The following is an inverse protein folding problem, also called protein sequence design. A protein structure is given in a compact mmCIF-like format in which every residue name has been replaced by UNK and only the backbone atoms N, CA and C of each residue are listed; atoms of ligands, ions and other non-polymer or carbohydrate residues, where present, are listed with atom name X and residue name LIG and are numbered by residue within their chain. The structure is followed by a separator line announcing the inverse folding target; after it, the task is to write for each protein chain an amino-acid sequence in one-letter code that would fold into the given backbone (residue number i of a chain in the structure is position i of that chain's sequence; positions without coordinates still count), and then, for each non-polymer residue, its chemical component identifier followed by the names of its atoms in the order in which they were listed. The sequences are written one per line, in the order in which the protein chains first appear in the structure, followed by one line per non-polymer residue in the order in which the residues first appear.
data_IF_640486477522
#
_entry.id   IF_640486477522
#
_cell.length_a   1.000
_cell.length_b   1.000
_cell.length_c   1.000
_cell.angle_alpha   90.00
_cell.angle_beta   90.00
_cell.angle_gamma   90.00
#
_symmetry.space_group_name_H-M   'P 1'
#
loop_
_entity.id
_entity.type
_entity.pdbx_description
1 polymer ?
#
# COMPACT_ATOMS: atom_id res chain seq x y z
N UNK A 1 -11.15 -6.29 5.89
CA UNK A 1 -11.84 -5.05 6.48
C UNK A 1 -11.88 -3.86 7.79
N UNK A 2 -11.91 -4.76 9.09
CA UNK A 2 -11.96 -4.16 9.80
C UNK A 2 -10.96 -3.83 10.80
N UNK A 3 -9.55 -4.35 10.33
CA UNK A 3 -8.22 -3.18 10.24
C UNK A 3 -8.56 -2.48 9.95
N UNK A 4 -8.50 -1.88 8.71
CA UNK A 4 -8.97 -0.48 7.95
C UNK A 4 -9.70 0.39 9.00
N UNK A 5 -10.94 0.04 8.94
CA UNK A 5 -11.89 0.43 10.05
C UNK A 5 -10.66 1.15 11.18
N UNK A 6 -10.32 0.08 11.75
CA UNK A 6 -9.82 0.60 13.04
C UNK A 6 -8.42 1.74 12.74
N UNK A 7 -7.65 1.53 11.56
CA UNK A 7 -6.87 2.43 11.50
C UNK A 7 -7.10 3.82 11.12
N UNK A 8 -8.18 3.41 10.39
CA UNK A 8 -8.62 4.61 9.85
C UNK A 8 -9.17 5.50 10.91
N UNK A 9 -9.96 5.10 11.73
CA UNK A 9 -10.44 5.82 12.89
C UNK A 9 -9.41 6.28 14.19
N UNK A 10 -8.72 5.53 14.25
CA UNK A 10 -8.04 5.98 15.56
C UNK A 10 -6.23 6.14 14.90
N UNK A 11 -5.61 5.75 14.15
CA UNK A 11 -4.08 6.41 13.90
C UNK A 11 -4.23 7.70 13.78
N UNK A 12 -5.11 8.96 13.22
CA UNK A 12 -4.74 9.82 12.71
C UNK A 12 -4.66 11.05 13.83
N UNK A 13 -5.20 10.39 14.97
CA UNK A 13 -5.59 10.96 16.15
C UNK A 13 -4.50 10.59 17.14
N UNK A 14 -4.06 9.41 17.09
CA UNK A 14 -3.10 9.16 17.58
C UNK A 14 -1.45 9.92 17.22
N UNK A 15 -1.27 9.98 15.70
CA UNK A 15 -0.26 10.67 15.08
C UNK A 15 -0.63 12.22 15.35
N UNK A 16 -1.97 12.75 15.79
CA UNK A 16 -1.69 14.20 16.25
C UNK A 16 -1.27 14.09 17.63
N UNK A 17 -0.83 13.04 18.54
CA UNK A 17 0.04 13.26 19.47
C UNK A 17 -1.60 12.82 20.81
N UNK A 18 -2.53 12.59 19.87
CA UNK A 18 -3.29 11.66 21.56
C UNK A 18 -2.69 10.53 22.31
N UNK A 19 -3.17 10.27 23.67
CA UNK A 19 -2.30 9.73 24.43
C UNK A 19 -3.57 8.40 24.92
N UNK A 20 -4.61 8.75 24.01
CA UNK A 20 -5.83 7.76 24.28
C UNK A 20 -5.65 6.62 24.49
N UNK A 21 -6.20 5.31 25.12
CA UNK A 21 -5.44 4.05 25.33
C UNK A 21 -6.02 2.91 24.59
N UNK A 22 -7.76 3.79 24.44
CA UNK A 22 -8.70 2.72 23.28
C UNK A 22 -8.50 2.84 22.18
N UNK A 23 -7.62 4.07 21.67
CA UNK A 23 -7.06 4.57 20.17
C UNK A 23 -5.48 3.50 20.32
N UNK A 24 -4.92 3.01 21.39
CA UNK A 24 -4.14 2.75 21.42
C UNK A 24 -4.08 1.02 20.73
N UNK A 25 -5.14 0.47 21.81
CA UNK A 25 -5.93 -1.40 21.99
C UNK A 25 -6.00 -0.78 20.07
N UNK A 26 -6.97 -0.57 20.08
CA UNK A 26 -7.54 -0.42 18.15
C UNK A 26 -6.65 -0.57 17.52
N UNK A 27 -5.56 -0.12 16.98
CA UNK A 27 -4.21 0.28 16.08
C UNK A 27 -3.48 -0.70 16.32
N UNK A 28 -3.43 -1.21 17.65
CA UNK A 28 -2.63 -2.53 18.14
C UNK A 28 -3.13 -3.50 17.88
N UNK A 29 -4.58 -3.71 18.03
CA UNK A 29 -5.50 -4.79 17.26
C UNK A 29 -5.37 -4.94 15.78
N UNK A 30 -5.36 -3.79 15.38
CA UNK A 30 -5.44 -3.41 13.69
C UNK A 30 -4.07 -4.36 13.42
N UNK A 31 -3.33 -3.80 13.58
CA UNK A 31 -2.13 -4.84 13.11
C UNK A 31 -1.80 -6.18 13.28
N UNK A 32 -2.40 -6.69 14.45
CA UNK A 32 -2.61 -8.16 14.82
C UNK A 32 -3.34 -8.82 13.79
N UNK A 33 -4.52 -7.75 13.81
CA UNK A 33 -5.37 -8.46 12.48
C UNK A 33 -4.51 -8.62 10.92
N UNK A 34 -3.51 -7.68 11.15
CA UNK A 34 -2.97 -7.26 9.36
C UNK A 34 -1.97 -8.77 9.48
N UNK A 35 -1.47 -8.77 10.92
CA UNK A 35 -0.06 -10.33 10.72
C UNK A 35 -1.02 -11.24 10.70
N UNK A 36 -2.20 -11.66 11.09
CA UNK A 36 -2.90 -12.97 10.56
C UNK A 36 -3.39 -13.36 9.38
N UNK A 37 -3.66 -12.29 8.68
CA UNK A 37 -4.51 -11.74 7.66
C UNK A 37 -3.00 -12.19 6.32
N UNK A 38 -2.00 -11.43 6.92
CA UNK A 38 -0.56 -11.94 5.74
C UNK A 38 -0.14 -13.70 6.14
N UNK A 39 -0.52 -14.31 7.54
CA UNK A 39 -0.15 -15.62 7.57
C UNK A 39 -0.91 -16.50 6.89
N UNK A 40 -2.39 -15.70 6.74
CA UNK A 40 -3.64 -17.20 6.18
C UNK A 40 -3.74 -16.58 4.21
N UNK A 41 -3.46 -15.47 4.51
CA UNK A 41 -3.83 -14.92 2.89
C UNK A 41 -2.57 -14.85 2.37
N UNK A 42 -1.52 -14.39 2.76
CA UNK A 42 -0.43 -13.59 1.64
C UNK A 42 -0.38 -12.06 1.86
N UNK A 43 0.59 -12.22 1.04
CA UNK A 43 0.60 -10.34 0.12
C UNK A 43 0.53 -10.58 -1.44
N UNK A 44 0.06 -8.75 -1.34
CA UNK A 44 -0.15 -8.58 -3.05
C UNK A 44 0.59 -8.01 -4.15
N UNK A 45 0.58 -7.55 -5.38
CA UNK A 45 1.65 -6.46 -5.82
C UNK A 45 2.21 -5.84 -4.88
N UNK A 46 1.26 -4.71 -3.66
CA UNK A 46 2.55 -3.82 -3.06
C UNK A 46 3.73 -4.08 -3.12
N UNK A 47 3.35 -5.17 -1.76
CA UNK A 47 4.52 -5.97 -1.29
C UNK A 47 5.19 -6.78 -2.56
N UNK A 48 4.68 -6.86 -3.84
CA UNK A 48 5.82 -7.75 -4.22
C UNK A 48 6.90 -7.11 -4.75
N UNK A 49 6.18 -5.72 -5.50
CA UNK A 49 6.88 -4.38 -5.97
C UNK A 49 7.83 -3.73 -4.72
N UNK A 50 7.68 -3.92 -3.65
CA UNK A 50 8.30 -2.80 -2.45
C UNK A 50 9.76 -3.70 -2.52
N UNK A 51 9.64 -5.46 -2.30
CA UNK A 51 10.51 -6.04 -1.86
C UNK A 51 11.63 -5.73 -2.29
N UNK A 52 11.48 -5.81 -3.98
CA UNK A 52 12.94 -5.42 -4.78
C UNK A 52 13.54 -4.12 -4.16
N UNK A 53 12.50 -2.77 -3.69
CA UNK A 53 13.10 -1.57 -3.60
C UNK A 53 13.73 -2.16 -2.38
N UNK A 54 13.24 -2.36 -1.33
CA UNK A 54 13.95 -2.04 0.09
C UNK A 54 15.23 -3.29 -0.10
N UNK A 55 15.28 -4.10 -0.98
CA UNK A 55 16.12 -5.05 -0.99
C UNK A 55 17.96 -3.85 -1.49
N UNK A 56 17.52 -3.37 -2.72
CA UNK A 56 18.25 -2.26 -3.36
C UNK A 56 18.91 -0.63 -2.53
N UNK A 57 17.89 -0.38 -2.22
CA UNK A 57 17.95 0.79 -1.63
C UNK A 57 18.07 0.77 0.42
N UNK A 58 17.86 -0.23 0.96
CA UNK A 58 16.98 -0.34 2.30
C UNK A 58 15.87 0.48 2.92
N UNK A 59 15.27 1.04 1.79
CA UNK A 59 14.17 1.75 2.35
C UNK A 59 13.57 1.44 3.56
N UNK A 60 12.94 1.97 4.22
CA UNK A 60 11.67 1.44 5.73
C UNK A 60 10.09 1.24 4.78
N UNK A 61 10.22 -0.41 5.02
CA UNK A 61 9.50 -1.19 4.07
C UNK A 61 7.72 -0.59 4.34
N UNK A 62 7.46 -0.03 5.37
CA UNK A 62 6.15 0.89 5.21
C UNK A 62 5.67 2.44 4.14
N UNK A 63 7.33 2.79 4.32
CA UNK A 63 7.38 4.04 3.16
C UNK A 63 7.16 3.58 1.87
N UNK A 64 7.97 2.65 1.53
CA UNK A 64 8.20 1.79 0.02
C UNK A 64 6.49 1.59 0.00
N UNK A 65 5.83 1.04 0.48
CA UNK A 65 4.24 0.50 0.70
C UNK A 65 3.42 1.74 0.62
N UNK A 66 3.38 2.79 1.49
CA UNK A 66 2.46 4.25 1.70
C UNK A 66 2.94 4.74 0.22
N UNK A 67 4.26 4.71 -0.84
CA UNK A 67 4.12 5.58 -2.18
C UNK A 67 3.23 4.14 -3.65
N UNK A 68 3.32 2.98 -3.54
CA UNK A 68 3.46 2.26 -4.10
C UNK A 68 1.80 1.74 -4.17
N UNK A 69 1.28 2.05 -2.96
CA UNK A 69 -0.20 1.48 -2.18
C UNK A 69 -1.15 2.01 -3.20
N UNK A 70 -1.17 3.45 -3.23
CA UNK A 70 -1.99 4.28 -4.15
C UNK A 70 -2.21 3.96 -5.36
N UNK A 71 -1.13 4.13 -6.00
CA UNK A 71 -0.98 3.51 -7.72
C UNK A 71 -1.02 2.05 -7.54
N UNK A 72 -0.71 1.70 -7.24
CA UNK A 72 -1.46 0.33 -7.42
C UNK A 72 -3.05 -0.15 -7.58
N UNK A 73 -3.39 0.44 -6.21
CA UNK A 73 -4.45 0.64 -5.81
C UNK A 73 -5.45 1.33 -7.47
N UNK A 74 -5.31 2.27 -7.56
CA UNK A 74 -6.07 3.06 -8.97
C UNK A 74 -5.69 2.27 -10.36
N UNK A 75 -4.86 1.55 -10.57
CA UNK A 75 -4.66 0.47 -11.82
C UNK A 75 -5.19 -0.50 -11.51
N UNK A 76 -5.48 -1.13 -10.57
CA UNK A 76 -6.09 -2.20 -10.19
C UNK A 76 -7.78 -2.37 -9.82
N UNK A 77 -8.10 -1.14 -9.92
CA UNK A 77 -9.78 -0.62 -9.18
C UNK A 77 -10.90 -1.71 -10.38
N UNK A 78 -11.11 -1.39 -11.36
CA UNK A 78 -11.58 -2.16 -12.04
C UNK A 78 -11.46 -3.93 -12.39
N UNK A 79 -10.63 -4.20 -11.71
CA UNK A 79 -10.47 -5.81 -11.08
C UNK A 79 -10.88 -6.28 -10.19
N UNK A 80 -11.67 -5.39 -9.20
CA UNK A 80 -12.15 -5.56 -7.67
C UNK A 80 -12.98 -4.45 -7.21
N UNK A 81 -14.01 -3.94 -7.92
CA UNK A 81 -14.41 -2.31 -7.82
C UNK A 81 -15.22 -2.39 -6.45
N UNK A 82 -16.28 -3.35 -6.33
CA UNK A 82 -16.94 -3.34 -4.82
C UNK A 82 -15.45 -3.16 -3.48
N UNK A 83 -14.55 -4.28 -3.57
CA UNK A 83 -13.98 -4.13 -2.55
C UNK A 83 -12.87 -2.31 -2.55
N UNK A 84 -12.73 -1.98 -3.26
CA UNK A 84 -11.98 -0.82 -3.82
C UNK A 84 -13.17 -0.07 -2.78
N UNK A 85 -14.24 0.40 -3.70
CA UNK A 85 -15.13 1.40 -3.48
C UNK A 85 -15.40 0.97 -1.62
N UNK A 86 -15.44 -0.57 -1.01
CA UNK A 86 -15.66 -0.45 0.27
C UNK A 86 -14.28 -0.10 1.31
N UNK A 87 -13.45 -0.05 0.63
CA UNK A 87 -11.78 0.56 1.44
C UNK A 87 -11.84 1.74 1.09
N UNK A 88 -12.41 2.86 0.03
CA UNK A 88 -12.19 4.05 -0.05
C UNK A 88 -13.27 4.78 0.82
N UNK A 89 -14.34 4.40 1.21
CA UNK A 89 -15.56 4.34 2.03
C UNK A 89 -15.05 4.53 3.46
N UNK A 90 -14.01 3.51 3.97
CA UNK A 90 -13.64 3.44 5.23
C UNK A 90 -12.17 4.36 5.34
N UNK A 91 -11.72 4.36 4.16
CA UNK A 91 -10.99 6.03 4.68
C UNK A 91 -11.40 7.16 4.64
N UNK A 92 -12.70 7.21 4.49
CA UNK A 92 -13.61 8.67 3.84
C UNK A 92 -13.66 9.07 2.71
N UNK A 93 -13.29 8.45 1.84
CA UNK A 93 -13.79 8.73 0.60
C UNK A 93 -15.53 8.65 0.02
N UNK A 94 -15.68 10.07 -1.22
CA UNK A 94 -17.14 9.69 -1.37
C UNK A 94 -17.08 9.06 -2.57
N UNK A 95 -15.92 8.37 -3.50
CA UNK A 95 -16.58 7.88 -4.92
C UNK A 95 -15.91 6.29 -5.21
N UNK A 96 -16.34 6.19 -5.99
CA UNK A 96 -15.85 4.82 -6.22
C UNK A 96 -14.38 4.94 -7.20
N UNK A 97 -14.36 6.06 -8.01
CA UNK A 97 -13.18 6.14 -8.87
C UNK A 97 -11.88 6.84 -7.73
N UNK A 98 -11.81 6.96 -6.71
CA UNK A 98 -10.89 7.77 -5.71
C UNK A 98 -10.32 7.08 -4.97
N UNK A 99 -10.03 5.33 -4.44
CA UNK A 99 -9.72 5.12 -3.41
C UNK A 99 -8.26 4.75 -3.55
N UNK A 100 -7.52 4.90 -4.75
CA UNK A 100 -5.60 5.75 -4.67
C UNK A 100 -5.93 7.35 -3.81
N UNK A 101 -6.93 7.90 -4.62
CA UNK A 101 -6.97 9.11 -3.48
C UNK A 101 -7.69 9.22 -1.88
N UNK A 102 -8.42 8.18 -1.88
CA UNK A 102 -8.64 8.23 -0.22
C UNK A 102 -7.43 7.73 0.42
N UNK A 103 -6.76 7.11 -0.04
CA UNK A 103 -5.20 6.13 0.52
C UNK A 103 -4.60 7.38 0.60
N UNK A 104 -4.10 8.68 -0.50
CA UNK A 104 -3.12 9.35 -0.63
C UNK A 104 -3.72 10.68 0.43
N UNK A 105 -4.95 10.60 0.73
CA UNK A 105 -5.42 11.49 1.86
C UNK A 105 -4.93 11.00 3.36
N UNK A 106 -5.55 9.95 3.19
CA UNK A 106 -4.87 9.38 3.87
C UNK A 106 -3.52 9.04 4.99
N UNK A 107 -3.15 9.09 3.89
CA UNK A 107 -1.11 8.82 3.94
C UNK A 107 -0.99 10.26 4.58
N UNK A 108 -1.28 11.54 3.92
CA UNK A 108 -1.16 12.73 3.95
C UNK A 108 -1.64 13.25 5.63
N UNK A 109 -2.56 12.95 6.45
CA UNK A 109 -2.79 12.74 7.79
C UNK A 109 -1.86 12.41 8.38
N UNK A 110 -1.04 11.01 8.43
CA UNK A 110 -0.34 10.02 8.75
C UNK A 110 1.06 10.99 8.80
N UNK A 111 1.24 12.07 7.89
CA UNK A 111 2.68 12.72 7.66
C UNK A 111 3.37 11.41 6.69
N UNK A 112 2.25 10.42 6.18
CA UNK A 112 3.30 8.98 5.40
C UNK A 112 2.93 9.14 3.77
N UNK A 113 2.77 10.69 3.39
CA UNK A 113 3.11 11.23 2.09
C UNK A 113 3.99 11.04 1.25
N UNK A 114 4.57 9.92 0.86
CA UNK A 114 6.30 9.98 0.28
C UNK A 114 5.68 9.20 -0.90
N UNK A 115 7.28 9.15 -1.74
CA UNK A 115 7.08 9.00 -2.99
C UNK A 115 8.63 7.83 -3.35
N UNK A 116 8.56 6.99 -4.01
CA UNK A 116 10.12 6.31 -3.82
C UNK A 116 11.40 7.25 -4.20
N UNK A 117 11.24 8.11 -5.16
CA UNK A 117 12.80 9.23 -5.66
C UNK A 117 12.92 9.69 -3.94
N UNK A 118 12.13 9.81 -3.04
CA UNK A 118 12.50 11.07 -1.97
C UNK A 118 13.17 9.71 -0.59
N UNK A 119 12.93 8.57 -1.22
CA UNK A 119 13.38 7.03 -0.96
C UNK A 119 14.61 6.57 -1.45
N UNK A 120 15.68 7.19 -2.63
CA UNK A 120 16.64 6.92 -3.43
C UNK A 120 16.15 6.01 -4.13
N UNK A 121 15.42 5.67 -4.73
CA UNK A 121 14.88 4.90 -5.92
C UNK A 121 14.97 5.94 -7.14
N UNK A 122 15.03 5.58 -8.24
CA UNK A 122 15.50 6.63 -9.45
C UNK A 122 14.99 5.95 -10.67
N UNK A 123 14.99 6.04 -11.90
CA UNK A 123 14.37 5.62 -13.19
C UNK A 123 15.03 4.79 -13.75
N UNK A 124 16.49 4.90 -12.96
CA UNK A 124 17.32 3.82 -13.99
C UNK A 124 17.84 2.55 -12.89
N UNK A 125 16.47 2.38 -11.73
CA UNK A 125 16.17 1.22 -10.86
C UNK A 125 15.61 0.67 -11.51
N UNK A 126 14.11 1.30 -12.14
CA UNK A 126 13.28 0.43 -12.73
C UNK A 126 13.54 -1.20 -13.31
N UNK A 127 14.01 -1.38 -14.40
CA UNK A 127 14.41 -2.42 -15.03
C UNK A 127 14.48 -3.49 -14.65
N UNK A 128 15.69 -3.32 -13.75
CA UNK A 128 16.07 -4.21 -12.46
C UNK A 128 15.26 -4.53 -11.42
N UNK A 129 14.54 -3.38 -10.97
CA UNK A 129 13.27 -3.46 -9.98
C UNK A 129 12.03 -4.95 -10.73
N UNK A 130 11.89 -4.32 -11.71
CA UNK A 130 10.72 -4.93 -12.70
C UNK A 130 11.15 -6.60 -12.63
N UNK A 131 12.33 -6.56 -13.08
CA UNK A 131 12.65 -8.01 -13.12
C UNK A 131 12.49 -8.70 -12.02
N UNK A 132 13.47 -8.36 -10.73
CA UNK A 132 13.19 -8.75 -9.58
C UNK A 132 11.86 -9.03 -8.67
N UNK A 133 10.94 -7.90 -8.97
CA UNK A 133 9.87 -8.22 -8.40
C UNK A 133 8.72 -9.80 -9.04
N UNK A 134 8.91 -10.13 -10.30
CA UNK A 134 8.92 -11.37 -11.27
C UNK A 134 9.97 -12.52 -11.18
N UNK A 135 10.88 -12.30 -10.51
CA UNK A 135 11.92 -13.23 -9.79
C UNK A 135 11.19 -13.89 -8.47
N UNK A 136 11.34 -13.06 -7.73
CA UNK A 136 11.33 -13.01 -6.38
C UNK A 136 9.73 -13.20 -5.77
N UNK A 137 8.69 -12.50 -6.32
CA UNK A 137 7.38 -11.98 -5.81
C UNK A 137 6.30 -12.71 -6.44
N UNK A 138 6.69 -13.93 -7.03
CA UNK A 138 5.43 -14.87 -8.15
C UNK A 138 3.83 -14.99 -7.41
N UNK A 139 4.42 -15.26 -6.10
CA UNK A 139 3.17 -15.51 -5.06
C UNK A 139 2.45 -13.90 -5.02
N UNK A 140 2.87 -13.20 -4.54
CA UNK A 140 2.64 -11.76 -4.31
C UNK A 140 1.93 -11.51 -5.73
N UNK A 141 2.45 -11.21 -6.84
CA UNK A 141 1.95 -11.19 -8.40
C UNK A 141 0.42 -11.95 -8.37
N UNK A 142 0.41 -13.34 -8.07
CA UNK A 142 -0.60 -14.38 -8.67
C UNK A 142 -1.95 -13.68 -7.57
N UNK A 143 -1.29 -13.35 -6.65
CA UNK A 143 -2.41 -13.46 -5.32
C UNK A 143 -3.20 -11.53 -5.88
N UNK A 144 -2.79 -11.44 -6.23
CA UNK A 144 -3.19 -9.63 -7.02
C UNK A 144 -4.53 -9.83 -8.16
N UNK A 145 -5.65 -9.15 -7.41
CA UNK A 145 -6.56 -9.46 -8.60
C UNK A 145 -6.29 -8.66 -9.71
N UNK A 146 -5.50 -7.46 -9.88
CA UNK A 146 -4.88 -7.22 -11.48
C UNK A 146 -4.05 -8.48 -12.10
N UNK A 147 -4.17 -8.49 -12.97
CA UNK A 147 -3.23 -9.57 -13.87
C UNK A 147 -2.33 -8.63 -14.39
N UNK A 148 -0.91 -8.46 -13.78
CA UNK A 148 0.57 -7.61 -14.78
C UNK A 148 1.14 -8.37 -15.32
N UNK A 149 1.69 -7.27 -15.98
CA UNK A 149 3.00 -8.00 -17.16
C UNK A 149 4.27 -7.01 -16.92
N UNK A 150 5.48 -7.17 -17.06
CA UNK A 150 6.20 -6.33 -16.57
C UNK A 150 6.40 -4.87 -17.53
N UNK A 151 5.55 -4.74 -18.50
CA UNK A 151 4.79 -3.38 -19.11
C UNK A 151 4.40 -2.54 -17.85
N UNK A 152 3.10 -3.30 -17.14
CA UNK A 152 2.21 -2.34 -16.46
C UNK A 152 3.37 -2.57 -14.83
N UNK A 153 4.14 -3.44 -14.43
CA UNK A 153 5.19 -3.26 -13.62
C UNK A 153 6.16 -2.54 -13.24
N UNK A 154 6.62 -1.76 -14.65
CA UNK A 154 7.68 -1.00 -14.70
C UNK A 154 6.85 0.76 -14.87
N UNK A 155 5.57 0.56 -15.66
CA UNK A 155 5.05 1.44 -15.46
C UNK A 155 4.71 2.08 -13.44
N UNK A 156 3.77 1.47 -13.25
CA UNK A 156 3.24 1.65 -11.75
C UNK A 156 4.66 1.71 -10.60
N UNK A 157 6.04 1.47 -11.08
CA UNK A 157 6.84 1.84 -10.58
C UNK A 157 7.39 3.54 -10.99
N UNK A 158 7.32 4.54 -12.43
CA UNK A 158 7.63 5.45 -12.77
C UNK A 158 6.54 6.33 -12.14
N UNK A 159 5.05 5.96 -11.97
CA UNK A 159 4.10 6.60 -11.38
C UNK A 159 3.87 6.94 -10.11
N UNK A 160 5.39 5.62 -8.97
CA UNK A 160 5.13 5.94 -7.54
C UNK A 160 6.52 6.96 -7.60
N UNK A 161 7.33 7.14 -8.41
CA UNK A 161 8.57 8.45 -8.57
C UNK A 161 8.21 9.47 -8.15
#
# INVERSE_FOLDING_TARGET
MEGIRLIAAHLPMLYAGSEDAEAWDAVTWASTIGGMVIHTAGVTLPHGMEHPASGIRNIVHGKGLAALTPVITDASYSAAPERYQTIAKLLGGSSTAGCGDAIRRFLERIGLSVKLSEQGITAADIPWLTENCFKVSKASIANHPLQTDRKTVARLYEEAL
#
